data_IF_548377942398
#
_entry.id   IF_548377942398
#
_cell.length_a   1.000
_cell.length_b   1.000
_cell.length_c   1.000
_cell.angle_alpha   90.00
_cell.angle_beta   90.00
_cell.angle_gamma   90.00
#
_symmetry.space_group_name_H-M   'P 1'
#
loop_
_entity.id
_entity.type
_entity.pdbx_description
1 polymer ?
#
# COMPACT_ATOMS: atom_id res chain seq x y z
N UNK A 1 9.08 -25.78 32.35
CA UNK A 1 9.58 -25.43 30.48
C UNK A 1 8.15 -25.39 29.93
N UNK A 2 7.56 -24.28 30.15
CA UNK A 2 6.03 -24.28 28.89
C UNK A 2 6.43 -23.18 27.81
N UNK A 3 6.50 -24.45 26.66
CA UNK A 3 6.41 -23.91 25.44
C UNK A 3 5.65 -23.13 24.80
N UNK A 4 5.64 -21.96 24.76
CA UNK A 4 4.35 -21.38 23.97
C UNK A 4 3.89 -22.20 22.35
N UNK A 5 2.92 -22.34 22.25
CA UNK A 5 2.65 -22.77 20.91
C UNK A 5 1.49 -21.88 20.93
N UNK A 6 1.65 -20.89 19.41
CA UNK A 6 0.37 -20.36 18.80
C UNK A 6 -0.12 -21.11 17.70
N UNK A 7 -1.57 -20.83 17.37
CA UNK A 7 -1.72 -21.36 16.92
C UNK A 7 -3.14 -20.78 16.40
N UNK A 8 -2.80 -20.87 14.21
CA UNK A 8 -3.74 -20.09 13.48
C UNK A 8 -4.71 -21.32 12.98
N UNK A 9 -5.63 -20.94 12.67
CA UNK A 9 -6.93 -21.38 12.28
C UNK A 9 -7.36 -21.01 11.16
N UNK A 10 -7.43 -20.93 9.45
CA UNK A 10 -7.70 -20.70 8.70
C UNK A 10 -9.25 -21.32 8.20
N UNK A 11 -10.49 -21.01 8.12
CA UNK A 11 -12.04 -21.43 7.42
C UNK A 11 -12.48 -21.01 6.18
N UNK A 12 -12.37 -21.27 5.10
CA UNK A 12 -13.36 -21.24 4.24
C UNK A 12 -14.59 -21.56 3.90
N UNK A 13 -15.26 -21.19 3.50
CA UNK A 13 -16.78 -21.44 3.23
C UNK A 13 -16.50 -21.41 1.70
N UNK A 14 -17.02 -22.48 0.77
CA UNK A 14 -17.52 -22.41 -0.63
C UNK A 14 -19.01 -22.63 -1.01
N UNK A 15 -19.23 -21.69 -1.81
CA UNK A 15 -20.79 -21.41 -1.66
C UNK A 15 -20.93 -21.94 -3.23
N UNK A 16 -21.51 -22.49 -3.64
CA UNK A 16 -21.55 -23.13 -5.62
C UNK A 16 -22.76 -21.79 -5.80
N UNK A 17 -23.03 -21.46 -6.91
CA UNK A 17 -24.10 -20.72 -7.38
C UNK A 17 -25.15 -21.58 -8.67
N UNK A 18 -24.54 -23.04 -9.00
CA UNK A 18 -25.25 -23.84 -9.30
C UNK A 18 -25.15 -25.23 -9.42
N UNK A 19 -25.59 -26.04 -9.76
CA UNK A 19 -25.68 -27.63 -9.86
C UNK A 19 -24.05 -27.70 -10.81
N UNK A 20 -23.42 -28.43 -10.26
CA UNK A 20 -22.10 -28.75 -10.83
C UNK A 20 -21.03 -29.63 -10.52
N UNK A 21 -20.01 -30.16 -11.40
CA UNK A 21 -18.62 -30.31 -11.16
C UNK A 21 -17.84 -29.50 -10.53
N UNK A 22 -16.86 -28.71 -9.12
CA UNK A 22 -16.21 -28.31 -8.66
C UNK A 22 -15.14 -29.09 -8.97
N UNK A 23 -13.86 -28.40 -8.99
CA UNK A 23 -12.26 -28.98 -8.28
C UNK A 23 -12.03 -27.71 -7.66
N UNK A 24 -11.37 -28.73 -6.58
CA UNK A 24 -10.36 -27.68 -5.40
C UNK A 24 -8.95 -28.37 -5.36
N UNK A 25 -8.05 -27.52 -6.28
CA UNK A 25 -6.87 -27.73 -6.48
C UNK A 25 -6.19 -27.85 -5.68
N UNK A 26 -5.22 -28.92 -5.29
CA UNK A 26 -3.71 -29.19 -4.26
C UNK A 26 -3.28 -27.86 -3.96
N UNK A 27 -2.69 -27.80 -2.83
CA UNK A 27 -2.25 -26.75 -2.51
C UNK A 27 -0.84 -26.99 -1.69
N UNK A 28 0.32 -26.43 -1.75
CA UNK A 28 1.61 -26.58 -0.91
C UNK A 28 2.13 -25.61 -0.05
N UNK A 29 1.89 -25.57 1.34
CA UNK A 29 2.48 -24.91 2.19
C UNK A 29 3.42 -25.20 2.63
N UNK A 30 4.76 -24.07 2.59
CA UNK A 30 5.90 -24.09 3.15
C UNK A 30 5.53 -24.05 4.45
N UNK A 31 6.27 -24.65 5.63
CA UNK A 31 6.57 -23.85 6.87
C UNK A 31 7.59 -24.40 7.58
N UNK A 32 8.12 -23.83 8.35
CA UNK A 32 8.84 -24.43 9.48
C UNK A 32 8.93 -25.16 10.89
N UNK A 33 9.43 -26.63 10.80
CA UNK A 33 9.09 -27.36 11.88
C UNK A 33 9.63 -27.50 12.83
N UNK A 34 9.48 -26.73 14.03
CA UNK A 34 10.21 -26.54 15.47
C UNK A 34 10.50 -27.67 16.02
N UNK A 35 10.35 -29.13 15.65
CA UNK A 35 10.93 -30.37 16.43
C UNK A 35 11.62 -30.62 15.14
N UNK A 36 11.72 -30.45 13.64
CA UNK A 36 12.97 -31.11 13.07
C UNK A 36 13.76 -30.06 12.74
N UNK A 37 13.77 -28.48 13.38
CA UNK A 37 14.41 -27.99 13.34
C UNK A 37 14.66 -27.03 11.65
N UNK A 38 13.86 -27.73 10.97
CA UNK A 38 13.88 -27.37 9.23
C UNK A 38 12.97 -26.96 8.67
N UNK A 39 12.97 -26.15 7.14
CA UNK A 39 11.97 -26.20 6.65
C UNK A 39 10.39 -27.36 5.84
N UNK A 40 9.54 -27.44 5.53
CA UNK A 40 9.27 -28.44 5.32
C UNK A 40 7.68 -27.61 4.71
N UNK A 41 7.26 -28.89 3.93
CA UNK A 41 6.24 -28.62 3.28
C UNK A 41 4.93 -29.68 3.18
N UNK A 42 4.14 -28.55 3.79
CA UNK A 42 2.63 -29.44 4.08
C UNK A 42 1.58 -29.18 2.74
N UNK A 43 1.37 -30.72 1.98
CA UNK A 43 0.81 -30.38 0.71
C UNK A 43 -1.08 -31.24 1.51
N UNK A 44 -1.97 -30.26 0.87
CA UNK A 44 -3.60 -30.68 0.29
C UNK A 44 -3.61 -31.13 -0.70
N UNK A 45 -4.09 -32.17 -0.85
CA UNK A 45 -4.36 -32.87 -2.25
C UNK A 45 -5.70 -32.08 -2.96
N UNK A 46 -5.46 -32.52 -4.29
CA UNK A 46 -6.53 -31.85 -4.89
C UNK A 46 -7.70 -32.61 -4.49
N UNK A 47 -9.30 -32.08 -4.31
CA UNK A 47 -10.25 -32.61 -4.32
C UNK A 47 -11.96 -32.47 -5.16
N UNK A 48 -12.17 -33.38 -5.91
CA UNK A 48 -13.51 -33.23 -6.68
C UNK A 48 -15.07 -33.12 -5.86
N UNK A 49 -15.67 -31.97 -6.08
CA UNK A 49 -16.90 -31.93 -5.41
C UNK A 49 -18.09 -31.71 -5.96
N UNK A 50 -19.05 -32.68 -6.60
CA UNK A 50 -20.07 -32.39 -7.07
C UNK A 50 -21.04 -32.01 -5.97
N UNK A 51 -21.63 -30.89 -6.85
CA UNK A 51 -23.16 -30.48 -6.33
C UNK A 51 -24.12 -30.75 -7.25
N UNK A 52 -25.40 -31.12 -6.44
CA UNK A 52 -26.45 -31.29 -6.90
C UNK A 52 -27.06 -29.74 -7.44
N UNK A 53 -28.06 -29.33 -8.60
CA UNK A 53 -28.45 -28.29 -9.14
C UNK A 53 -28.65 -28.54 -10.63
N UNK A 54 -29.30 -26.98 -11.12
CA UNK A 54 -29.23 -27.44 -12.53
C UNK A 54 -27.86 -26.69 -12.99
N UNK A 55 -27.37 -27.17 -13.80
CA UNK A 55 -25.93 -26.57 -14.60
C UNK A 55 -26.12 -24.88 -15.24
N UNK A 56 -25.80 -24.14 -14.67
CA UNK A 56 -25.64 -22.87 -15.36
C UNK A 56 -24.82 -23.21 -16.38
N UNK A 57 -25.64 -23.27 -17.91
CA UNK A 57 -24.88 -23.32 -19.07
C UNK A 57 -24.46 -21.86 -19.53
N UNK A 58 -22.88 -22.01 -19.57
CA UNK A 58 -22.05 -21.01 -20.20
C UNK A 58 -22.53 -20.87 -21.55
N UNK A 59 -22.76 -19.79 -22.53
CA UNK A 59 -23.29 -20.14 -23.86
C UNK A 59 -21.85 -20.30 -24.81
N UNK A 60 -21.65 -20.99 -25.40
CA UNK A 60 -20.75 -21.34 -26.55
C UNK A 60 -20.34 -20.05 -27.43
N UNK A 61 -19.18 -19.46 -27.50
CA UNK A 61 -19.14 -18.70 -28.07
C UNK A 61 -18.55 -19.26 -29.66
N UNK A 62 -19.53 -19.24 -30.62
CA UNK A 62 -18.87 -19.80 -31.43
C UNK A 62 -17.98 -18.40 -32.53
N UNK A 63 -16.45 -18.94 -33.10
CA UNK A 63 -15.74 -18.45 -33.58
C UNK A 63 -16.23 -17.73 -35.31
N UNK A 64 -16.17 -16.78 -35.52
CA UNK A 64 -16.70 -15.83 -36.61
C UNK A 64 -15.52 -15.56 -37.18
N UNK A 65 -15.63 -16.32 -38.64
CA UNK A 65 -14.73 -16.15 -39.24
C UNK A 65 -14.88 -14.81 -40.38
N UNK A 66 -13.49 -14.10 -40.46
CA UNK A 66 -14.13 -13.22 -41.51
C UNK A 66 -14.17 -13.11 -43.26
N UNK A 67 -14.65 -12.40 -43.77
CA UNK A 67 -14.81 -12.64 -45.15
C UNK A 67 -13.66 -11.95 -46.01
N UNK A 68 -13.60 -12.74 -47.09
CA UNK A 68 -12.37 -12.34 -47.74
C UNK A 68 -12.74 -11.56 -49.09
N UNK A 69 -11.99 -10.43 -49.33
CA UNK A 69 -12.58 -9.64 -50.30
C UNK A 69 -11.89 -10.32 -51.44
N UNK A 70 -12.67 -10.30 -52.93
CA UNK A 70 -11.99 -9.97 -53.94
C UNK A 70 -12.63 -9.13 -54.95
N UNK A 71 -12.40 -8.28 -56.18
CA UNK A 71 -13.04 -6.82 -57.51
C UNK A 71 -12.74 -7.55 -58.38
N UNK A 72 -14.02 -6.83 -58.78
CA UNK A 72 -14.59 -6.48 -59.66
C UNK A 72 -14.97 -5.40 -60.74
N UNK A 73 -14.01 -5.09 -61.39
CA UNK A 73 -14.49 -3.71 -62.19
C UNK A 73 -14.52 -3.65 -63.55
N UNK A 74 -15.22 -2.93 -64.43
CA UNK A 74 -15.65 -2.65 -65.58
C UNK A 74 -16.93 -2.32 -66.19
N UNK A 75 -17.07 -1.59 -67.13
CA UNK A 75 -16.82 -0.11 -68.23
C UNK A 75 -17.49 -0.09 -68.42
N UNK A 76 -18.27 1.08 -68.98
CA UNK A 76 -18.64 1.99 -70.21
C UNK A 76 -19.70 2.79 -69.88
N UNK A 77 -19.20 4.68 -69.49
CA UNK A 77 -18.82 5.46 -70.59
C UNK A 77 -20.43 6.01 -71.33
N UNK A 78 -20.48 6.66 -71.32
CA UNK A 78 -20.45 8.42 -72.46
C UNK A 78 -21.27 9.70 -71.43
N UNK A 79 -20.86 10.51 -71.74
CA UNK A 79 -20.89 12.05 -71.69
C UNK A 79 -21.00 12.72 -72.98
N UNK A 80 -21.79 13.93 -73.66
CA UNK A 80 -21.55 14.55 -73.11
C UNK A 80 -22.99 15.94 -72.66
N UNK A 81 -22.66 16.67 -71.60
CA UNK A 81 -23.26 18.29 -71.56
C UNK A 81 -23.94 18.64 -72.75
N UNK A 82 -24.84 19.66 -72.41
CA UNK A 82 -23.74 21.43 -72.04
C UNK A 82 -24.30 22.19 -71.05
N UNK A 83 -24.15 22.93 -70.29
CA UNK A 83 -24.30 24.71 -70.02
C UNK A 83 -24.63 24.89 -68.74
N UNK A 84 -24.46 25.69 -67.98
CA UNK A 84 -25.04 27.15 -67.38
C UNK A 84 -24.63 27.53 -65.77
N UNK A 85 -23.05 28.46 -66.20
CA UNK A 85 -23.15 29.57 -65.26
C UNK A 85 -22.59 29.11 -64.11
N UNK A 86 -21.47 29.51 -63.64
CA UNK A 86 -20.91 30.52 -63.39
C UNK A 86 -21.10 31.20 -61.70
N UNK A 87 -19.73 32.28 -61.57
CA UNK A 87 -19.84 32.73 -59.85
C UNK A 87 -19.34 31.58 -59.28
N UNK A 88 -18.30 31.94 -57.95
CA UNK A 88 -18.03 33.30 -57.85
C UNK A 88 -16.32 32.84 -56.86
N UNK A 89 -15.23 33.34 -56.85
CA UNK A 89 -14.82 32.70 -55.68
C UNK A 89 -14.16 34.26 -55.10
N UNK A 90 -14.29 33.94 -53.82
CA UNK A 90 -13.57 34.55 -53.02
C UNK A 90 -12.84 34.15 -51.37
N UNK A 91 -11.99 34.08 -51.06
CA UNK A 91 -11.42 33.86 -49.64
C UNK A 91 -11.30 35.34 -48.93
N UNK A 92 -11.86 35.17 -48.12
CA UNK A 92 -11.45 36.33 -47.29
C UNK A 92 -12.57 36.80 -46.28
N UNK A 93 -12.16 36.38 -44.57
CA UNK A 93 -12.84 36.78 -44.02
C UNK A 93 -12.17 37.24 -42.70
N UNK A 94 -11.12 38.01 -42.33
CA UNK A 94 -11.10 38.96 -41.51
C UNK A 94 -11.94 38.44 -40.05
N UNK A 95 -11.24 38.57 -39.24
CA UNK A 95 -12.11 38.64 -37.81
C UNK A 95 -12.54 39.98 -37.23
N UNK A 96 -14.12 40.20 -37.06
CA UNK A 96 -14.84 40.87 -36.90
C UNK A 96 -14.62 41.78 -35.11
N UNK A 97 -14.88 43.10 -35.38
CA UNK A 97 -13.92 43.63 -33.82
C UNK A 97 -15.24 43.52 -32.64
N UNK A 98 -15.25 42.12 -32.41
CA UNK A 98 -16.19 42.15 -31.10
C UNK A 98 -14.97 41.53 -29.80
N UNK A 99 -14.01 41.82 -30.23
CA UNK A 99 -12.93 40.66 -29.22
C UNK A 99 -12.50 41.29 -28.08
N UNK A 100 -13.16 42.59 -27.75
CA UNK A 100 -12.48 42.34 -26.21
C UNK A 100 -13.50 42.20 -25.22
N UNK A 101 -15.23 41.79 -25.41
CA UNK A 101 -16.13 41.21 -24.21
C UNK A 101 -15.59 40.08 -23.80
N UNK A 102 -14.81 39.28 -25.10
CA UNK A 102 -14.47 37.64 -24.95
C UNK A 102 -13.52 37.92 -23.76
N UNK A 103 -12.54 38.34 -24.13
CA UNK A 103 -10.95 38.62 -23.38
C UNK A 103 -11.30 38.85 -21.62
N UNK A 104 -12.65 39.20 -21.72
CA UNK A 104 -12.95 40.11 -20.08
C UNK A 104 -13.44 38.57 -19.05
N UNK A 105 -14.38 38.18 -20.36
CA UNK A 105 -15.07 36.90 -19.57
C UNK A 105 -13.81 35.71 -19.61
N UNK A 106 -13.02 35.30 -20.30
CA UNK A 106 -11.79 34.72 -20.07
C UNK A 106 -11.20 34.91 -18.81
N UNK A 107 -10.73 36.66 -18.40
CA UNK A 107 -9.99 36.54 -17.73
C UNK A 107 -10.95 36.45 -16.60
N UNK A 108 -12.16 36.58 -16.75
CA UNK A 108 -13.18 36.71 -15.76
C UNK A 108 -13.12 34.76 -14.86
N UNK A 109 -13.12 34.25 -15.83
CA UNK A 109 -13.04 32.86 -15.57
C UNK A 109 -11.87 32.25 -15.23
N UNK A 110 -11.02 32.70 -15.76
CA UNK A 110 -9.53 32.19 -14.98
C UNK A 110 -9.38 33.01 -13.76
N UNK A 111 -9.68 34.13 -13.28
CA UNK A 111 -10.19 34.54 -12.00
C UNK A 111 -10.71 33.35 -11.36
N UNK A 112 -12.03 33.30 -11.35
CA UNK A 112 -12.77 32.34 -10.68
C UNK A 112 -12.31 30.95 -10.76
N UNK A 113 -11.39 30.78 -11.46
CA UNK A 113 -10.69 28.86 -11.25
C UNK A 113 -9.67 28.89 -10.35
N UNK A 114 -8.93 30.43 -10.31
CA UNK A 114 -7.72 30.63 -9.17
C UNK A 114 -8.18 30.78 -7.77
N UNK A 115 -9.24 31.43 -7.66
CA UNK A 115 -10.31 31.91 -6.25
C UNK A 115 -10.51 30.48 -5.60
N UNK A 116 -11.38 29.48 -6.35
CA UNK A 116 -12.17 28.35 -6.44
C UNK A 116 -10.67 26.98 -6.10
N UNK A 117 -9.25 26.83 -7.41
CA UNK A 117 -8.43 26.70 -6.78
C UNK A 117 -7.87 26.80 -5.57
N UNK A 118 -7.31 28.34 -4.82
CA UNK A 118 -7.12 28.55 -4.12
C UNK A 118 -7.91 28.03 -3.14
N UNK A 119 -9.00 28.58 -2.63
CA UNK A 119 -10.01 28.07 -2.08
C UNK A 119 -9.63 26.68 -1.40
N UNK A 120 -10.10 25.50 -2.33
CA UNK A 120 -9.80 24.32 -1.88
C UNK A 120 -8.55 23.79 -1.67
N UNK A 121 -7.33 24.41 -2.34
CA UNK A 121 -6.06 24.39 -1.61
C UNK A 121 -5.76 24.70 0.33
N UNK A 122 -6.06 26.13 0.16
CA UNK A 122 -6.64 26.11 1.79
C UNK A 122 -7.56 25.08 2.79
N UNK A 123 -8.75 24.38 2.03
CA UNK A 123 -9.53 23.84 2.50
C UNK A 123 -8.23 22.90 2.79
N UNK A 124 -8.02 21.87 1.55
CA UNK A 124 -7.00 21.21 1.67
C UNK A 124 -5.67 20.78 2.71
N UNK A 125 -5.25 22.15 2.28
CA UNK A 125 -4.24 22.53 3.30
C UNK A 125 -4.86 22.33 4.97
N UNK A 126 -5.29 22.99 5.43
CA UNK A 126 -5.81 22.81 6.59
C UNK A 126 -6.87 21.19 6.90
N UNK A 127 -7.44 20.60 6.41
CA UNK A 127 -7.30 18.61 6.42
C UNK A 127 -6.25 17.83 6.82
N UNK A 128 -5.15 18.69 5.96
CA UNK A 128 -3.60 17.92 6.60
C UNK A 128 -2.92 18.07 7.33
N UNK A 129 -3.09 19.45 8.05
CA UNK A 129 -2.92 19.72 8.52
C UNK A 129 -3.88 19.62 10.33
N UNK A 130 -4.99 19.19 9.83
CA UNK A 130 -5.30 18.44 11.31
C UNK A 130 -5.12 16.66 11.13
N UNK A 131 -5.08 16.09 10.07
CA UNK A 131 -4.57 15.04 9.99
C UNK A 131 -3.35 14.76 10.88
N UNK A 132 -2.34 15.31 10.87
CA UNK A 132 -0.39 15.34 11.03
C UNK A 132 -0.88 15.92 12.15
N UNK A 133 -1.70 16.57 12.84
CA UNK A 133 -1.71 17.17 14.71
C UNK A 133 -2.45 16.35 15.06
N UNK A 134 -3.31 15.31 14.10
CA UNK A 134 -4.35 14.15 15.23
C UNK A 134 -3.23 13.00 15.57
N UNK A 135 -1.85 12.94 14.64
CA UNK A 135 -1.41 11.57 14.05
C UNK A 135 -0.09 12.00 15.41
N UNK A 136 0.19 13.32 15.52
CA UNK A 136 1.26 13.61 16.61
C UNK A 136 0.84 13.79 17.76
N UNK A 137 -0.41 14.10 18.12
CA UNK A 137 -1.40 14.08 19.24
C UNK A 137 -1.21 12.36 19.33
N UNK A 138 -1.64 11.55 18.72
CA UNK A 138 -1.63 9.72 18.71
C UNK A 138 -0.57 9.38 19.17
N UNK A 139 1.09 9.93 18.85
CA UNK A 139 2.66 9.53 19.01
C UNK A 139 2.33 9.95 20.32
N UNK A 140 2.29 10.99 20.59
CA UNK A 140 2.65 11.67 22.20
C UNK A 140 2.11 10.77 22.86
N UNK A 141 0.19 10.86 22.76
CA UNK A 141 0.06 10.24 23.54
C UNK A 141 -0.16 8.53 24.18
N UNK A 142 0.89 7.99 22.65
CA UNK A 142 1.30 6.67 22.61
C UNK A 142 2.47 6.70 23.88
N UNK A 143 3.44 7.13 23.68
CA UNK A 143 4.14 7.57 24.43
C UNK A 143 4.64 8.12 25.82
N UNK A 144 3.36 8.60 26.18
CA UNK A 144 2.75 9.18 27.67
C UNK A 144 2.16 7.67 28.22
N UNK A 145 2.04 6.98 27.42
CA UNK A 145 1.29 5.57 28.09
C UNK A 145 2.41 4.87 28.41
N UNK A 146 3.30 4.81 27.87
CA UNK A 146 4.66 4.05 27.96
C UNK A 146 5.09 4.50 28.70
N UNK A 147 5.50 5.60 29.15
CA UNK A 147 5.91 6.08 30.08
C UNK A 147 5.31 6.13 31.93
N UNK A 148 3.99 5.69 31.25
CA UNK A 148 2.97 5.75 32.54
C UNK A 148 3.34 3.68 33.13
N UNK A 149 3.23 3.15 32.33
CA UNK A 149 3.12 1.86 32.23
C UNK A 149 4.40 1.56 32.91
N UNK A 150 5.43 1.93 32.00
CA UNK A 150 6.67 2.05 33.07
C UNK A 150 7.16 2.28 34.67
N UNK A 151 6.63 3.51 34.61
CA UNK A 151 6.61 4.26 36.27
C UNK A 151 5.48 3.15 37.25
N UNK A 152 4.90 2.36 36.35
CA UNK A 152 3.59 1.26 37.27
C UNK A 152 4.52 0.02 37.94
N UNK A 153 5.61 -0.25 36.95
CA UNK A 153 6.71 -1.11 36.71
C UNK A 153 5.43 -2.58 36.63
N UNK A 154 4.57 -2.34 35.06
CA UNK A 154 3.97 -3.19 34.85
C UNK A 154 4.25 -3.26 33.43
N UNK A 155 4.96 -4.73 33.48
CA UNK A 155 5.51 -5.44 32.52
C UNK A 155 4.31 -5.51 31.48
N UNK A 156 3.28 -6.27 31.50
CA UNK A 156 2.35 -6.74 30.29
C UNK A 156 1.83 -5.29 29.66
N UNK A 157 1.33 -4.28 30.59
CA UNK A 157 0.88 -3.05 30.40
C UNK A 157 2.26 -2.39 29.42
N UNK A 158 3.44 -2.23 29.61
CA UNK A 158 4.63 -1.14 29.30
C UNK A 158 4.61 -2.29 27.84
N UNK A 159 4.84 -3.54 27.49
CA UNK A 159 4.67 -4.50 26.22
C UNK A 159 3.46 -3.63 25.41
N UNK A 160 2.54 -3.79 25.97
CA UNK A 160 1.15 -3.59 24.80
C UNK A 160 1.23 -2.06 24.74
N UNK A 161 2.02 -1.18 25.26
CA UNK A 161 2.28 0.49 25.18
C UNK A 161 3.18 0.41 24.31
N UNK A 162 4.41 -0.53 24.13
CA UNK A 162 5.65 -0.12 23.11
C UNK A 162 4.88 -0.86 21.53
N UNK A 163 3.84 -1.74 21.60
CA UNK A 163 3.45 -2.22 20.51
C UNK A 163 2.65 -0.97 19.80
N UNK A 164 1.68 -0.10 20.71
CA UNK A 164 1.08 0.61 20.43
C UNK A 164 2.24 1.71 19.88
N UNK A 165 3.02 2.14 20.57
CA UNK A 165 3.95 3.51 20.11
C UNK A 165 4.47 2.92 18.60
N UNK A 166 5.14 1.66 18.43
CA UNK A 166 5.70 0.86 17.16
C UNK A 166 4.45 1.42 16.12
N UNK A 167 3.46 0.72 15.92
CA UNK A 167 2.96 0.93 14.93
C UNK A 167 2.50 2.61 14.05
N UNK A 168 2.71 3.45 15.65
CA UNK A 168 2.42 4.79 15.13
C UNK A 168 3.84 5.88 14.78
N UNK A 169 4.69 4.96 14.96
CA UNK A 169 6.20 5.85 14.54
C UNK A 169 6.61 5.26 13.37
N UNK A 170 6.89 5.92 12.08
CA UNK A 170 6.51 6.13 11.00
C UNK A 170 8.16 5.52 10.53
N UNK A 171 9.20 5.50 11.06
CA UNK A 171 10.51 4.93 11.23
C UNK A 171 10.54 3.49 11.41
N UNK A 172 9.84 2.66 12.30
CA UNK A 172 9.33 1.41 13.00
C UNK A 172 9.44 0.28 11.75
N UNK A 173 8.60 0.55 10.45
CA UNK A 173 7.61 0.09 9.80
C UNK A 173 8.71 -1.20 9.10
N UNK A 174 8.61 -2.68 9.40
CA UNK A 174 7.07 -3.13 9.83
C UNK A 174 7.07 -3.32 11.63
N UNK A 175 6.62 -2.69 12.23
CA UNK A 175 5.78 -2.74 13.14
C UNK A 175 6.24 -3.72 14.27
N UNK A 176 7.20 -4.39 14.46
CA UNK A 176 7.56 -5.69 14.84
C UNK A 176 8.76 -5.50 15.87
N UNK A 177 8.64 -6.01 17.31
CA UNK A 177 9.78 -6.25 18.40
C UNK A 177 11.39 -6.41 17.23
N UNK A 178 11.09 -7.19 16.86
CA UNK A 178 11.91 -7.72 15.95
C UNK A 178 13.28 -6.63 14.98
N UNK A 179 11.92 -5.93 14.34
CA UNK A 179 12.76 -4.54 13.46
C UNK A 179 13.08 -3.59 14.64
N UNK A 180 13.08 -3.32 15.73
CA UNK A 180 13.25 -2.66 16.74
C UNK A 180 14.50 -2.97 17.39
N UNK A 181 14.61 -4.31 17.66
CA UNK A 181 15.81 -4.94 17.82
C UNK A 181 16.66 -4.56 17.06
N UNK A 182 16.59 -4.38 15.87
CA UNK A 182 17.56 -4.36 14.72
C UNK A 182 18.04 -2.44 14.84
N UNK A 183 17.57 -2.06 15.26
CA UNK A 183 17.49 -0.48 14.94
C UNK A 183 18.17 -0.33 16.63
N UNK A 184 17.45 -0.91 17.83
CA UNK A 184 17.92 -0.69 18.91
C UNK A 184 19.46 -0.68 19.53
N UNK A 185 19.93 0.44 19.92
CA UNK A 185 21.41 0.19 21.17
C UNK A 185 21.30 -1.09 21.96
N UNK A 186 22.61 -1.22 21.98
CA UNK A 186 22.75 -2.40 23.00
C UNK A 186 22.31 -2.36 24.39
N UNK A 187 22.29 -0.69 25.37
CA UNK A 187 21.63 -0.85 25.91
C UNK A 187 19.64 -1.34 25.69
N UNK A 188 19.15 -0.39 25.18
CA UNK A 188 17.76 -0.66 24.73
C UNK A 188 17.34 -2.26 24.73
N UNK A 189 18.27 -3.18 23.46
CA UNK A 189 18.15 -4.77 23.33
C UNK A 189 18.16 -5.26 24.70
N UNK A 190 19.29 -4.37 25.70
CA UNK A 190 19.39 -5.44 27.61
C UNK A 190 17.73 -5.38 27.88
N UNK A 191 17.46 -4.14 27.75
CA UNK A 191 16.18 -3.52 28.44
C UNK A 191 14.69 -4.27 27.59
N UNK A 192 14.95 -4.22 26.81
CA UNK A 192 13.68 -5.11 25.54
C UNK A 192 13.95 -6.93 26.26
N UNK A 193 15.25 -7.44 26.67
CA UNK A 193 15.60 -8.60 27.14
C UNK A 193 14.77 -8.67 28.10
N UNK A 194 15.13 -7.75 29.35
CA UNK A 194 14.47 -8.05 30.05
C UNK A 194 13.22 -7.93 30.99
N UNK A 195 12.38 -7.06 29.67
CA UNK A 195 10.90 -6.98 29.70
C UNK A 195 10.29 -8.65 29.23
N UNK A 196 11.17 -9.02 28.26
CA UNK A 196 10.48 -10.63 28.02
C UNK A 196 10.84 -11.22 28.91
N UNK A 197 11.75 -11.44 29.53
CA UNK A 197 12.26 -12.03 30.89
C UNK A 197 10.93 -12.25 31.72
N UNK A 198 11.22 -10.75 32.29
CA UNK A 198 9.93 -11.10 33.69
C UNK A 198 8.21 -11.19 32.92
N UNK A 199 8.11 -11.02 31.56
CA UNK A 199 6.47 -11.35 31.05
C UNK A 199 6.66 -13.12 30.98
N UNK A 200 7.46 -13.75 30.23
CA UNK A 200 8.01 -14.90 29.63
C UNK A 200 8.62 -16.36 30.71
N UNK A 201 9.28 -15.92 31.41
CA UNK A 201 10.47 -16.22 31.69
C UNK A 201 10.47 -17.31 33.04
N UNK A 202 9.19 -16.80 33.44
CA UNK A 202 8.72 -16.77 35.15
C UNK A 202 9.51 -16.31 36.42
N UNK A 203 10.89 -15.82 35.68
CA UNK A 203 11.44 -15.10 36.83
C UNK A 203 10.97 -14.21 37.62
N UNK A 204 10.73 -14.30 39.00
CA UNK A 204 10.41 -13.45 40.21
C UNK A 204 11.17 -12.09 40.42
N UNK A 205 11.65 -11.83 39.38
CA UNK A 205 12.38 -10.37 39.38
C UNK A 205 11.58 -9.42 39.31
N UNK A 206 11.24 -7.99 40.01
CA UNK A 206 10.69 -7.16 40.18
C UNK A 206 11.28 -6.71 38.71
N UNK A 207 10.27 -6.39 37.68
CA UNK A 207 10.53 -5.60 36.69
C UNK A 207 10.87 -4.37 36.67
N UNK A 208 11.96 -3.41 36.56
CA UNK A 208 11.83 -2.26 36.99
C UNK A 208 11.84 -1.51 35.73
N UNK A 209 10.60 -0.78 35.33
CA UNK A 209 10.51 0.07 33.78
C UNK A 209 11.24 1.36 33.81
N UNK A 210 12.07 1.65 34.70
CA UNK A 210 12.77 2.87 34.30
C UNK A 210 13.95 2.80 33.67
N UNK A 211 14.40 1.45 33.51
CA UNK A 211 15.75 1.24 32.77
C UNK A 211 15.07 1.44 31.70
N UNK A 212 14.08 0.57 31.06
CA UNK A 212 13.38 0.60 29.47
C UNK A 212 13.08 1.95 28.85
N UNK A 213 12.28 3.07 30.09
CA UNK A 213 12.29 4.45 29.47
C UNK A 213 13.17 5.39 29.06
N UNK A 214 14.33 5.04 29.71
CA UNK A 214 15.95 5.57 29.83
C UNK A 214 16.12 5.53 28.50
N UNK A 215 16.33 3.63 28.61
CA UNK A 215 16.95 3.33 27.33
C UNK A 215 16.03 4.02 25.71
N UNK A 216 15.09 3.63 25.86
CA UNK A 216 13.87 4.44 25.22
C UNK A 216 14.33 5.99 24.49
N UNK A 217 14.35 6.80 25.20
CA UNK A 217 14.29 8.43 25.46
C UNK A 217 15.97 8.25 24.64
N UNK A 218 16.66 7.42 24.76
CA UNK A 218 18.21 7.78 23.67
C UNK A 218 17.58 7.16 22.41
N UNK A 219 16.65 6.52 22.13
CA UNK A 219 16.80 5.42 20.71
C UNK A 219 15.64 7.01 20.34
N UNK A 220 16.33 7.05 18.99
CA UNK A 220 15.32 8.06 17.87
C UNK A 220 15.78 7.17 16.72
N UNK A 221 14.27 6.67 16.20
CA UNK A 221 14.26 6.29 15.06
C UNK A 221 14.94 7.19 13.54
N UNK A 222 16.08 6.93 13.72
CA UNK A 222 16.21 7.93 11.81
C UNK A 222 15.31 7.72 10.99
N UNK A 223 14.80 9.16 10.71
CA UNK A 223 13.25 8.79 9.56
C UNK A 223 14.39 8.47 8.20
N UNK A 224 13.40 8.02 7.36
CA UNK A 224 14.20 6.87 6.06
C UNK A 224 14.06 8.69 5.28
N UNK A 225 15.43 8.87 5.36
CA UNK A 225 15.20 10.16 4.41
C UNK A 225 16.39 11.26 4.34
N UNK A 226 17.09 11.01 5.60
CA UNK A 226 18.39 11.67 5.89
C UNK A 226 19.54 11.23 5.21
N UNK A 227 20.12 10.98 3.83
CA UNK A 227 21.15 11.02 3.30
C UNK A 227 22.37 11.47 4.18
N UNK A 228 23.71 10.95 4.62
CA UNK A 228 24.37 11.47 5.36
C UNK A 228 25.09 12.21 4.31
N UNK A 229 24.66 13.00 3.48
CA UNK A 229 25.35 14.07 2.56
C UNK A 229 26.57 15.08 3.27
N UNK A 230 27.59 14.48 3.08
CA UNK A 230 28.71 15.96 3.37
C UNK A 230 29.43 16.18 5.27
N UNK A 231 30.02 15.37 4.91
CA UNK A 231 31.68 15.43 5.82
C UNK A 231 33.17 14.64 5.37
N UNK A 232 33.17 15.22 3.91
CA UNK A 232 34.51 14.95 3.56
C UNK A 232 35.44 13.35 3.79
N UNK A 233 35.91 13.11 3.18
CA UNK A 233 37.27 12.36 3.34
C UNK A 233 37.28 10.93 2.47
N UNK A 234 37.78 11.25 1.38
CA UNK A 234 38.74 10.04 0.26
C UNK A 234 38.48 8.70 1.07
N UNK A 235 38.14 7.27 0.28
CA UNK A 235 38.33 5.87 0.28
C UNK A 235 37.33 4.97 0.05
N UNK A 236 37.51 4.70 -1.47
CA UNK A 236 36.90 3.21 -1.74
C UNK A 236 36.01 2.61 -1.60
N UNK A 237 35.05 2.47 -3.00
CA UNK A 237 33.88 2.15 -2.78
C UNK A 237 34.55 0.77 -3.42
N UNK A 238 34.00 0.34 -2.44
CA UNK A 238 33.78 -1.45 -2.21
C UNK A 238 32.34 -2.20 -3.50
N UNK A 239 33.24 -2.44 -3.88
CA UNK A 239 32.36 -3.62 -5.38
C UNK A 239 31.53 -4.74 -4.98
N UNK A 240 30.47 -4.81 -4.71
CA UNK A 240 29.46 -5.51 -4.42
C UNK A 240 28.75 -6.22 -5.57
N UNK A 241 29.92 -7.28 -6.50
CA UNK A 241 29.44 -8.18 -6.66
C UNK A 241 30.76 -9.28 -6.96
N UNK A 242 30.39 -10.20 -6.59
CA UNK A 242 31.21 -11.39 -6.38
C UNK A 242 30.83 -12.18 -8.38
N UNK A 243 32.05 -12.40 -8.75
CA UNK A 243 32.30 -13.53 -9.56
C UNK A 243 31.42 -14.72 -9.63
#
# INVERSE_FOLDING_TARGET
DSTMIGIRQEKWVLVPTGGGAFDIPALELPWWNVADGRMELAQLKAEHVRVAGEPLTAPAVAPVSPPAGSPEAQTAARVPAPSGLESDSDPGSLPDAGSMGWLLWVGLGTVLVALVSLFWSLRQQRQRSGVQRARTGQRVGALARLKKACQSNNAAAAQAALQDWMREEPGLLPATMAHLRTRADPALRRALDQLNAALYAGEREPWRGIGLWQALQGFHPEAPGRSPDTASGAGGLASLYPE
#
